data_IF_188096884400
#
_entry.id   IF_188096884400
#
_cell.length_a   1.000
_cell.length_b   1.000
_cell.length_c   1.000
_cell.angle_alpha   90.00
_cell.angle_beta   90.00
_cell.angle_gamma   90.00
#
_symmetry.space_group_name_H-M   'P 1'
#
loop_
_entity.id
_entity.type
_entity.pdbx_description
1 polymer ?
#
# COMPACT_ATOMS: atom_id res chain seq x y z
N UNK A 1 -45.64 -46.36 1.58
CA UNK A 1 -44.96 -44.88 2.22
C UNK A 1 -45.41 -44.02 1.34
N UNK A 2 -45.86 -42.86 1.66
CA UNK A 2 -45.86 -41.70 0.94
C UNK A 2 -44.86 -40.42 1.90
N UNK A 3 -44.44 -39.30 1.01
CA UNK A 3 -43.50 -38.90 1.44
C UNK A 3 -44.15 -37.37 1.46
N UNK A 4 -44.09 -36.72 2.49
CA UNK A 4 -44.92 -35.36 2.87
C UNK A 4 -43.93 -34.41 2.66
N UNK A 5 -43.76 -33.55 1.51
CA UNK A 5 -42.68 -32.19 1.61
C UNK A 5 -43.90 -31.04 2.29
N UNK A 6 -42.77 -29.98 3.64
CA UNK A 6 -43.18 -29.18 3.87
C UNK A 6 -43.15 -28.24 3.00
N UNK A 7 -43.59 -27.12 2.62
CA UNK A 7 -43.26 -25.73 2.07
C UNK A 7 -43.87 -24.49 3.40
N UNK A 8 -42.48 -23.80 3.48
CA UNK A 8 -42.91 -22.81 4.24
C UNK A 8 -43.26 -21.37 3.64
N UNK A 9 -44.65 -20.81 4.38
CA UNK A 9 -44.90 -19.41 4.26
C UNK A 9 -44.88 -18.84 5.57
N UNK A 10 -44.62 -17.82 5.54
CA UNK A 10 -44.19 -16.70 6.59
C UNK A 10 -45.69 -15.74 6.59
N UNK A 11 -46.25 -15.60 7.47
CA UNK A 11 -47.14 -14.62 7.76
C UNK A 11 -48.83 -14.91 7.27
N UNK A 12 -49.67 -15.72 7.75
CA UNK A 12 -50.63 -15.64 7.78
C UNK A 12 -51.05 -16.13 9.29
N UNK A 13 -51.77 -15.60 10.01
CA UNK A 13 -52.66 -16.53 11.50
C UNK A 13 -53.87 -16.41 10.90
N UNK A 14 -54.39 -17.47 10.43
CA UNK A 14 -55.96 -17.10 10.48
C UNK A 14 -56.72 -18.14 11.60
N UNK A 15 -57.36 -17.04 12.18
CA UNK A 15 -58.43 -18.07 13.12
C UNK A 15 -59.60 -18.61 13.22
N UNK A 16 -59.74 -20.29 12.97
CA UNK A 16 -60.89 -20.76 12.93
C UNK A 16 -61.70 -21.12 13.51
N UNK A 17 -62.67 -20.96 14.19
CA UNK A 17 -64.05 -21.10 14.93
C UNK A 17 -64.84 -22.57 14.07
N UNK A 18 -65.44 -23.16 15.15
CA UNK A 18 -65.67 -24.77 15.21
C UNK A 18 -66.31 -24.89 13.97
N UNK A 19 -67.05 -23.97 13.17
CA UNK A 19 -67.92 -24.37 12.10
C UNK A 19 -67.49 -23.94 11.21
N UNK A 20 -65.81 -23.53 11.17
CA UNK A 20 -65.41 -23.22 9.57
C UNK A 20 -65.46 -21.81 8.54
N UNK A 21 -66.10 -20.62 8.88
CA UNK A 21 -65.84 -19.34 7.95
C UNK A 21 -64.54 -18.66 8.46
N UNK A 22 -63.77 -17.84 7.42
CA UNK A 22 -63.16 -17.03 7.74
C UNK A 22 -63.40 -15.81 7.61
N UNK A 23 -63.30 -14.79 8.64
CA UNK A 23 -63.49 -13.10 8.80
C UNK A 23 -62.50 -12.50 8.18
N UNK A 24 -62.06 -12.05 7.39
CA UNK A 24 -61.00 -11.11 7.05
C UNK A 24 -61.54 -9.69 7.50
N UNK A 25 -61.11 -9.15 8.60
CA UNK A 25 -60.93 -7.63 9.07
C UNK A 25 -59.61 -7.14 8.85
N UNK A 26 -59.72 -6.22 8.00
CA UNK A 26 -58.50 -5.23 7.20
C UNK A 26 -58.81 -4.11 8.05
N UNK A 27 -57.68 -3.59 8.75
CA UNK A 27 -57.37 -2.32 9.26
C UNK A 27 -56.39 -1.85 9.32
N UNK A 28 -56.10 -1.30 8.05
CA UNK A 28 -55.48 0.04 8.73
C UNK A 28 -53.79 0.76 8.53
N UNK A 29 -53.55 1.10 7.60
CA UNK A 29 -52.31 1.87 7.43
C UNK A 29 -51.87 2.59 8.65
N UNK A 30 -50.55 2.28 9.51
CA UNK A 30 -49.71 3.52 10.14
C UNK A 30 -48.72 2.93 9.67
N UNK A 31 -47.41 4.21 9.46
CA UNK A 31 -46.12 4.15 8.88
C UNK A 31 -45.27 3.91 9.99
N UNK A 32 -45.31 2.90 10.54
CA UNK A 32 -44.49 2.27 11.65
C UNK A 32 -42.96 2.26 11.04
N UNK A 33 -42.09 3.37 11.84
CA UNK A 33 -40.52 3.66 11.59
C UNK A 33 -39.82 2.79 11.95
N UNK A 34 -39.07 1.60 11.82
CA UNK A 34 -38.67 0.42 11.96
C UNK A 34 -37.67 0.64 12.71
N UNK A 35 -38.07 0.90 14.17
CA UNK A 35 -36.94 1.42 15.37
C UNK A 35 -36.43 -0.38 14.89
N UNK A 36 -35.30 -1.43 14.78
CA UNK A 36 -34.12 -2.29 14.68
C UNK A 36 -35.13 -2.62 15.90
N UNK A 37 -35.87 -4.29 15.91
CA UNK A 37 -35.97 -4.84 17.08
C UNK A 37 -34.67 -5.32 17.73
N UNK A 38 -34.54 -4.89 18.94
CA UNK A 38 -32.90 -5.85 19.85
C UNK A 38 -33.28 -6.48 20.15
N UNK A 39 -32.63 -8.54 18.88
CA UNK A 39 -32.53 -9.15 19.17
C UNK A 39 -31.92 -9.50 20.16
N UNK A 40 -32.85 -10.20 21.41
CA UNK A 40 -31.83 -10.75 22.59
C UNK A 40 -30.61 -11.88 22.27
N UNK A 41 -29.66 -11.30 22.62
CA UNK A 41 -28.07 -11.57 22.43
C UNK A 41 -28.21 -13.60 23.09
N UNK A 42 -28.42 -14.49 22.08
CA UNK A 42 -28.24 -16.00 22.74
C UNK A 42 -27.22 -16.11 23.98
N UNK A 43 -27.20 -16.99 24.83
CA UNK A 43 -26.18 -16.76 26.11
C UNK A 43 -24.84 -17.32 25.83
N UNK A 44 -23.89 -16.65 26.09
CA UNK A 44 -22.25 -16.82 25.57
C UNK A 44 -21.59 -17.87 25.67
N UNK A 45 -22.45 -19.39 26.23
CA UNK A 45 -21.49 -20.36 26.29
C UNK A 45 -21.95 -21.72 25.62
N UNK A 46 -22.11 -21.98 24.15
CA UNK A 46 -21.87 -23.36 24.01
C UNK A 46 -20.60 -23.87 23.31
N UNK A 47 -19.67 -24.21 23.86
CA UNK A 47 -19.14 -25.21 23.43
C UNK A 47 -18.02 -24.71 22.11
N UNK A 48 -17.42 -25.32 21.42
CA UNK A 48 -16.57 -25.30 20.27
C UNK A 48 -18.14 -25.26 19.05
N UNK A 49 -17.86 -24.56 17.94
CA UNK A 49 -18.65 -24.59 17.10
C UNK A 49 -18.65 -25.78 16.10
N UNK A 50 -19.99 -26.64 15.53
CA UNK A 50 -19.16 -27.52 14.75
C UNK A 50 -18.31 -27.47 13.58
N UNK A 51 -17.54 -26.24 13.66
CA UNK A 51 -16.47 -25.46 12.42
C UNK A 51 -15.20 -26.19 13.66
N UNK A 52 -15.11 -26.49 15.03
CA UNK A 52 -13.96 -26.69 15.97
C UNK A 52 -14.11 -25.75 16.48
N UNK A 53 -14.15 -24.48 16.05
CA UNK A 53 -13.98 -23.01 16.28
C UNK A 53 -15.09 -23.07 17.95
N UNK A 54 -13.62 -22.68 18.73
CA UNK A 54 -14.39 -22.16 20.87
C UNK A 54 -15.16 -21.17 20.95
N UNK A 55 -14.64 -20.11 20.03
CA UNK A 55 -15.97 -18.77 19.66
C UNK A 55 -16.64 -18.96 18.45
N UNK A 56 -17.78 -19.06 18.33
CA UNK A 56 -18.68 -18.94 17.55
C UNK A 56 -18.64 -17.99 16.60
N UNK A 57 -18.24 -16.43 17.29
CA UNK A 57 -18.11 -15.34 16.78
C UNK A 57 -16.72 -15.29 15.91
N UNK A 58 -15.57 -15.86 16.27
CA UNK A 58 -14.18 -16.29 15.75
C UNK A 58 -14.23 -17.25 14.51
N UNK A 59 -15.38 -17.92 14.25
CA UNK A 59 -15.62 -18.97 13.25
C UNK A 59 -15.84 -18.33 11.92
N UNK A 60 -14.91 -18.32 10.69
CA UNK A 60 -15.25 -17.83 9.61
C UNK A 60 -16.29 -18.32 9.24
N UNK A 61 -17.49 -19.20 9.37
CA UNK A 61 -18.56 -19.53 8.83
C UNK A 61 -19.73 -19.14 9.69
N UNK A 62 -19.90 -19.67 10.78
CA UNK A 62 -20.60 -18.96 11.72
C UNK A 62 -20.93 -17.58 12.24
N UNK A 63 -19.28 -17.27 12.55
CA UNK A 63 -19.44 -15.24 12.37
C UNK A 63 -19.81 -14.62 10.66
N UNK A 64 -20.01 -15.23 9.55
CA UNK A 64 -20.29 -14.53 8.35
C UNK A 64 -21.54 -14.55 8.36
N UNK A 65 -21.97 -13.58 7.58
CA UNK A 65 -23.34 -12.49 7.06
C UNK A 65 -23.15 -13.15 5.84
N UNK A 66 -24.68 -13.96 4.77
CA UNK A 66 -24.80 -14.26 3.98
C UNK A 66 -23.88 -13.92 2.92
N UNK A 67 -23.67 -12.27 3.12
CA UNK A 67 -22.70 -11.88 1.79
C UNK A 67 -21.17 -11.89 2.24
N UNK A 68 -20.57 -13.46 3.19
CA UNK A 68 -19.44 -13.39 3.25
C UNK A 68 -18.49 -12.36 4.14
N UNK A 69 -19.09 -11.53 4.82
CA UNK A 69 -18.45 -10.54 5.80
C UNK A 69 -18.72 -11.06 6.63
N UNK A 70 -17.94 -10.42 7.83
CA UNK A 70 -18.46 -10.41 9.68
C UNK A 70 -19.54 -9.50 9.37
N UNK A 71 -20.55 -9.98 10.37
CA UNK A 71 -21.91 -9.41 10.63
C UNK A 71 -22.07 -7.50 10.96
N UNK A 72 -21.23 -7.30 11.63
CA UNK A 72 -21.05 -6.28 12.17
C UNK A 72 -20.34 -5.42 11.26
N UNK A 73 -19.28 -5.89 9.76
CA UNK A 73 -18.56 -5.01 9.16
C UNK A 73 -19.33 -5.07 7.82
N UNK A 74 -20.71 -5.91 7.71
CA UNK A 74 -21.69 -6.01 6.19
C UNK A 74 -22.45 -4.47 6.25
N UNK A 75 -22.39 -3.77 5.07
CA UNK A 75 -23.24 -3.05 4.74
C UNK A 75 -24.64 -3.24 4.95
N UNK A 76 -25.03 -4.25 3.90
CA UNK A 76 -26.07 -5.11 3.61
C UNK A 76 -26.54 -5.86 4.93
N UNK A 77 -26.26 -5.75 5.57
CA UNK A 77 -26.63 -6.50 6.72
C UNK A 77 -26.87 -5.37 8.47
N UNK A 78 -26.78 -3.56 7.42
CA UNK A 78 -26.87 -2.86 8.48
C UNK A 78 -25.49 -2.97 10.07
N UNK A 79 -24.49 -3.63 9.21
CA UNK A 79 -23.52 -3.60 10.41
C UNK A 79 -23.03 -2.76 11.06
N UNK A 80 -23.58 -2.73 12.59
CA UNK A 80 -22.69 -1.63 13.64
C UNK A 80 -21.48 -1.24 13.64
N UNK A 81 -20.44 -1.65 12.89
CA UNK A 81 -19.19 -0.93 12.42
C UNK A 81 -19.47 0.28 10.96
N UNK A 82 -20.08 -0.27 10.14
CA UNK A 82 -20.68 0.74 9.01
C UNK A 82 -21.74 1.71 9.20
N UNK A 83 -21.35 2.89 8.78
CA UNK A 83 -22.34 4.10 8.90
C UNK A 83 -22.67 4.42 7.64
N UNK A 84 -23.90 5.06 7.18
CA UNK A 84 -25.23 5.00 6.41
C UNK A 84 -24.36 5.70 4.95
N UNK A 85 -22.98 6.27 5.29
CA UNK A 85 -21.59 6.36 4.25
C UNK A 85 -21.70 5.30 3.62
N UNK A 86 -21.42 4.04 3.96
CA UNK A 86 -20.71 2.80 4.01
C UNK A 86 -19.43 2.56 4.30
N UNK A 87 -18.77 3.61 5.15
CA UNK A 87 -17.43 3.53 5.45
C UNK A 87 -17.56 2.66 7.20
N UNK A 88 -16.14 2.04 7.71
CA UNK A 88 -15.94 2.00 8.78
C UNK A 88 -16.23 3.52 9.67
N UNK A 89 -17.62 3.13 10.98
CA UNK A 89 -17.99 4.60 11.69
C UNK A 89 -16.65 5.17 12.34
N UNK A 90 -15.89 4.25 13.31
CA UNK A 90 -14.22 4.96 13.06
C UNK A 90 -13.44 5.78 12.41
N UNK A 91 -13.67 5.35 10.80
CA UNK A 91 -12.56 5.70 9.74
C UNK A 91 -13.89 7.01 8.78
N UNK A 92 -15.12 7.23 9.09
CA UNK A 92 -15.67 8.28 8.37
C UNK A 92 -15.18 9.24 9.00
N UNK A 93 -15.45 10.65 8.33
CA UNK A 93 -15.16 11.69 8.56
C UNK A 93 -17.02 12.34 8.45
N UNK A 94 -17.42 12.22 7.73
CA UNK A 94 -18.76 12.50 8.10
C UNK A 94 -19.79 12.11 9.10
N UNK A 95 -19.63 11.22 9.32
CA UNK A 95 -19.49 10.83 11.12
C UNK A 95 -18.83 10.77 12.60
N UNK A 96 -18.46 11.72 12.12
CA UNK A 96 -16.75 12.15 13.67
C UNK A 96 -16.54 11.02 13.97
N UNK A 97 -15.86 10.25 12.85
CA UNK A 97 -15.56 8.89 13.42
C UNK A 97 -14.03 9.32 14.36
N UNK A 98 -13.62 8.00 15.20
CA UNK A 98 -12.80 8.61 15.90
C UNK A 98 -11.51 8.33 15.74
N UNK A 99 -11.29 7.98 14.48
CA UNK A 99 -9.91 7.59 14.20
C UNK A 99 -9.72 9.25 13.26
N UNK A 100 -10.52 9.56 12.49
CA UNK A 100 -10.24 11.11 11.77
C UNK A 100 -10.34 12.40 12.02
N UNK A 101 -9.78 13.31 12.06
CA UNK A 101 -9.85 14.47 12.55
C UNK A 101 -10.37 15.64 11.59
N UNK A 102 -11.02 16.53 11.60
CA UNK A 102 -11.47 17.69 11.24
C UNK A 102 -10.64 17.63 9.67
N UNK A 103 -9.47 17.69 10.18
CA UNK A 103 -8.74 17.48 9.19
C UNK A 103 -8.84 16.80 7.88
N UNK A 104 -9.33 15.83 8.54
CA UNK A 104 -9.31 14.36 6.94
C UNK A 104 -8.21 13.66 7.38
N UNK A 105 -7.34 13.83 8.06
CA UNK A 105 -6.16 12.96 8.54
C UNK A 105 -6.36 12.05 9.45
N UNK A 106 -5.50 10.93 9.88
CA UNK A 106 -5.82 10.23 11.18
C UNK A 106 -5.55 11.10 12.34
N UNK A 107 -6.28 10.73 13.13
CA UNK A 107 -5.81 11.73 14.22
C UNK A 107 -4.72 11.69 14.94
N UNK A 108 -3.79 10.41 15.00
CA UNK A 108 -3.32 9.92 15.82
C UNK A 108 -1.74 10.68 14.83
N UNK A 109 -1.85 10.77 13.14
CA UNK A 109 -1.21 11.38 12.78
C UNK A 109 -1.06 12.72 11.89
N UNK A 110 -2.02 13.40 12.63
CA UNK A 110 -2.36 14.92 12.82
C UNK A 110 -1.80 15.61 13.78
N UNK A 111 -0.98 16.58 12.83
CA UNK A 111 -0.07 17.53 13.50
C UNK A 111 -0.49 18.41 14.30
N UNK A 112 -1.88 19.11 13.16
CA UNK A 112 -2.74 20.11 14.19
C UNK A 112 -3.54 19.67 14.72
N UNK A 113 -4.19 18.40 15.06
CA UNK A 113 -4.45 17.89 16.41
C UNK A 113 -3.58 17.22 17.44
N UNK A 114 -2.03 18.15 17.83
CA UNK A 114 -1.64 17.41 18.65
C UNK A 114 -1.43 15.32 18.37
N UNK A 115 -1.65 15.14 17.22
CA UNK A 115 -1.43 13.48 17.34
C UNK A 115 -0.50 12.97 17.83
N UNK A 116 -0.60 11.86 18.49
CA UNK A 116 0.39 11.22 18.98
C UNK A 116 1.59 10.48 18.78
N UNK A 117 1.55 10.24 17.48
CA UNK A 117 2.59 9.89 16.43
C UNK A 117 3.28 11.20 16.23
N UNK A 118 3.20 12.11 16.66
CA UNK A 118 3.73 13.49 15.51
C UNK A 118 4.29 13.79 16.85
N UNK A 119 5.21 14.17 16.69
CA UNK A 119 6.54 15.24 17.93
C UNK A 119 6.32 16.74 16.87
N UNK A 120 6.89 17.51 18.32
CA UNK A 120 6.93 18.95 18.03
C UNK A 120 7.28 19.33 17.17
N UNK A 121 8.56 18.80 16.53
CA UNK A 121 9.72 18.51 15.26
C UNK A 121 8.52 18.37 14.16
N UNK A 122 7.48 18.28 13.89
CA UNK A 122 6.36 17.78 13.12
C UNK A 122 7.10 16.19 12.06
N UNK A 123 7.55 15.44 12.97
CA UNK A 123 8.10 14.35 12.31
C UNK A 123 7.70 13.08 12.94
N UNK A 124 7.08 11.90 12.57
CA UNK A 124 6.72 10.68 13.34
C UNK A 124 7.71 10.48 14.50
N UNK A 125 7.10 10.41 15.66
CA UNK A 125 7.97 10.36 16.77
C UNK A 125 8.77 9.35 17.15
N UNK A 126 8.18 8.30 16.75
CA UNK A 126 9.36 7.06 16.96
C UNK A 126 10.11 7.21 15.78
N UNK A 127 10.57 7.58 14.98
CA UNK A 127 11.58 8.26 13.84
C UNK A 127 11.94 9.43 13.93
N UNK A 128 12.11 10.55 15.67
CA UNK A 128 12.15 11.58 15.19
C UNK A 128 13.71 11.56 16.47
N UNK A 129 15.13 11.75 15.72
CA UNK A 129 15.95 11.53 16.56
C UNK A 129 16.17 12.63 17.79
N UNK A 130 15.76 14.13 17.67
CA UNK A 130 15.62 14.73 18.48
C UNK A 130 14.73 14.38 19.88
N UNK A 131 13.71 13.94 19.81
CA UNK A 131 12.78 13.48 20.53
C UNK A 131 13.44 11.40 21.13
N UNK A 132 14.44 11.07 20.80
CA UNK A 132 15.15 10.32 21.24
C UNK A 132 13.91 9.11 20.48
N UNK A 133 13.30 8.54 19.64
CA UNK A 133 12.32 8.19 18.75
C UNK A 133 13.61 6.92 18.81
N UNK A 134 12.47 5.58 19.28
CA UNK A 134 12.90 4.33 19.03
C UNK A 134 13.14 3.48 17.72
N UNK A 135 13.18 3.84 17.06
CA UNK A 135 13.60 3.34 15.32
C UNK A 135 14.67 4.37 15.35
N UNK A 136 15.12 5.46 16.02
CA UNK A 136 16.91 5.86 15.16
C UNK A 136 18.02 5.36 16.51
N UNK A 137 19.04 5.25 16.74
CA UNK A 137 20.15 4.85 17.52
C UNK A 137 20.83 6.08 17.23
N UNK A 138 21.87 6.02 18.26
CA UNK A 138 22.98 6.69 18.64
C UNK A 138 23.42 7.67 17.59
N UNK A 139 23.89 6.72 16.96
CA UNK A 139 24.95 6.92 15.62
C UNK A 139 23.91 7.96 14.35
N UNK A 140 22.47 7.97 14.76
CA UNK A 140 21.78 8.72 13.67
C UNK A 140 20.99 8.22 12.52
N UNK A 141 20.96 6.83 12.62
CA UNK A 141 20.71 5.15 11.85
C UNK A 141 19.58 4.98 12.25
N UNK A 142 18.37 4.18 11.37
CA UNK A 142 17.40 3.44 11.30
C UNK A 142 18.02 2.18 12.52
N UNK A 143 17.62 2.13 14.05
CA UNK A 143 18.29 1.44 14.62
C UNK A 143 18.76 -0.24 13.87
N UNK A 144 16.93 -0.35 13.60
CA UNK A 144 17.58 -1.96 12.28
C UNK A 144 18.25 -2.12 10.99
N UNK A 145 18.83 -0.81 10.70
CA UNK A 145 19.83 -1.08 9.61
C UNK A 145 21.41 -0.37 10.25
N UNK A 146 20.88 -0.25 11.13
CA UNK A 146 22.60 0.43 11.74
C UNK A 146 23.74 -0.65 12.26
N UNK A 147 25.01 -1.07 11.67
CA UNK A 147 25.80 -2.09 11.65
C UNK A 147 26.30 -1.88 13.01
N UNK A 148 26.13 -0.54 14.08
CA UNK A 148 27.03 -0.25 14.65
C UNK A 148 26.01 -0.53 16.06
N UNK A 149 24.95 -0.93 15.73
CA UNK A 149 24.18 -1.45 16.60
C UNK A 149 23.69 -2.72 16.91
N UNK A 150 24.43 -3.32 15.84
CA UNK A 150 23.74 -4.71 15.49
C UNK A 150 22.38 -5.19 15.05
N UNK A 151 21.99 -3.90 14.24
CA UNK A 151 20.52 -4.22 13.95
C UNK A 151 20.14 -5.17 13.24
N UNK A 152 18.65 -5.44 13.45
CA UNK A 152 18.14 -6.66 12.87
C UNK A 152 17.90 -6.80 11.70
N UNK A 153 18.20 -5.54 10.74
CA UNK A 153 18.49 -5.66 9.20
C UNK A 153 19.80 -5.94 8.78
N UNK A 154 20.57 -6.07 9.78
CA UNK A 154 22.14 -6.14 9.11
C UNK A 154 22.00 -7.41 10.02
N UNK A 155 23.47 -8.19 8.92
CA UNK A 155 24.22 -9.89 8.93
C UNK A 155 25.43 -9.42 9.43
N UNK A 156 26.13 -10.51 10.83
CA UNK A 156 27.35 -10.47 10.62
C UNK A 156 28.65 -10.09 9.50
N UNK A 157 28.23 -10.27 8.49
CA UNK A 157 28.74 -10.00 7.37
C UNK A 157 28.91 -8.51 6.74
N UNK A 158 28.38 -7.68 7.70
CA UNK A 158 28.01 -6.11 7.72
C UNK A 158 27.57 -6.11 6.25
N UNK A 159 26.25 -6.82 5.31
CA UNK A 159 25.17 -6.67 4.79
C UNK A 159 23.65 -6.39 4.95
N UNK A 160 22.99 -6.20 4.33
CA UNK A 160 21.32 -6.14 4.29
C UNK A 160 21.19 -7.92 4.89
N UNK A 161 20.87 -8.21 5.79
CA UNK A 161 20.22 -9.57 6.27
C UNK A 161 19.36 -10.28 4.93
N UNK A 162 18.60 -9.44 4.11
CA UNK A 162 17.57 -9.46 2.73
C UNK A 162 18.81 -9.90 1.57
N UNK A 163 19.76 -9.10 1.72
CA UNK A 163 20.37 -9.45 0.58
C UNK A 163 21.56 -9.98 0.89
N UNK A 164 21.84 -10.60 1.67
CA UNK A 164 23.20 -11.35 2.55
C UNK A 164 22.94 -12.61 1.73
N UNK A 165 23.65 -13.25 0.99
CA UNK A 165 23.49 -14.40 -0.11
C UNK A 165 23.93 -15.53 1.33
N UNK A 166 25.10 -15.44 2.09
CA UNK A 166 25.57 -16.57 3.09
C UNK A 166 24.45 -16.47 3.85
N UNK A 167 23.46 -15.48 4.54
CA UNK A 167 22.84 -15.74 5.77
C UNK A 167 21.51 -16.56 4.51
N UNK A 168 21.25 -16.87 3.57
CA UNK A 168 20.22 -17.04 2.78
C UNK A 168 18.79 -16.24 2.57
N UNK A 169 19.43 -15.15 2.61
CA UNK A 169 18.97 -13.55 2.18
C UNK A 169 18.04 -13.65 0.95
N UNK A 170 16.32 -13.59 1.21
CA UNK A 170 15.58 -13.96 0.02
C UNK A 170 15.62 -12.96 -1.01
N UNK A 171 16.16 -11.85 -0.85
CA UNK A 171 16.72 -11.46 -2.28
C UNK A 171 17.43 -11.55 -3.21
N UNK A 172 18.40 -12.47 -2.58
CA UNK A 172 19.21 -12.65 -3.83
C UNK A 172 19.05 -14.35 -4.26
N UNK A 173 19.05 -14.69 -5.69
CA UNK A 173 18.76 -16.17 -5.83
C UNK A 173 20.63 -16.76 -5.52
N UNK A 174 20.15 -18.49 -6.02
CA UNK A 174 21.58 -18.98 -5.72
C UNK A 174 22.51 -18.50 -7.07
N UNK A 175 21.85 -18.20 -7.85
CA UNK A 175 22.33 -17.57 -9.44
C UNK A 175 22.87 -15.77 -9.24
N UNK A 176 23.56 -15.75 -7.77
CA UNK A 176 23.83 -14.25 -7.79
C UNK A 176 23.01 -12.88 -8.17
N UNK A 177 21.54 -13.06 -8.30
CA UNK A 177 20.81 -12.20 -9.36
C UNK A 177 19.55 -11.85 -8.01
N UNK A 178 19.14 -10.89 -8.18
CA UNK A 178 18.31 -10.53 -7.35
C UNK A 178 17.03 -11.35 -7.93
N UNK A 179 16.16 -12.02 -7.08
CA UNK A 179 15.35 -12.63 -7.02
C UNK A 179 14.29 -12.26 -7.93
N UNK A 180 13.60 -11.23 -7.64
CA UNK A 180 12.49 -10.72 -8.85
C UNK A 180 12.48 -10.48 -10.46
N UNK A 181 14.27 -10.30 -10.38
CA UNK A 181 14.76 -10.43 -11.80
C UNK A 181 15.78 -11.45 -12.46
N UNK A 182 15.19 -12.10 -11.65
CA UNK A 182 16.61 -13.94 -12.15
C UNK A 182 15.18 -14.17 -13.27
N UNK A 183 15.66 -14.12 -14.44
CA UNK A 183 15.00 -15.15 -15.20
C UNK A 183 14.74 -16.62 -14.78
N UNK A 184 15.93 -17.16 -14.28
CA UNK A 184 16.37 -18.88 -14.17
C UNK A 184 15.13 -19.30 -13.25
N UNK A 185 14.76 -17.84 -11.84
CA UNK A 185 13.94 -18.47 -10.61
C UNK A 185 13.03 -17.80 -11.50
N UNK A 186 12.29 -17.80 -12.44
CA UNK A 186 10.91 -17.28 -12.54
C UNK A 186 11.01 -15.97 -12.37
N UNK A 187 11.77 -14.89 -11.98
CA UNK A 187 11.72 -13.62 -10.94
C UNK A 187 10.01 -12.78 -11.65
N UNK A 188 9.21 -12.39 -10.42
CA UNK A 188 7.83 -11.13 -10.71
C UNK A 188 8.07 -10.14 -11.43
N UNK A 189 9.56 -9.75 -11.72
CA UNK A 189 9.91 -8.59 -12.60
C UNK A 189 10.16 -9.10 -14.26
N UNK A 190 10.19 -10.47 -14.17
CA UNK A 190 10.61 -10.82 -15.81
C UNK A 190 9.23 -11.54 -16.44
N UNK A 191 9.21 -10.62 -17.68
CA UNK A 191 7.55 -11.38 -18.24
C UNK A 191 8.20 -12.90 -18.96
N UNK A 192 7.09 -13.21 -19.34
CA UNK A 192 7.43 -14.42 -20.43
C UNK A 192 7.75 -14.32 -21.43
N UNK A 193 7.84 -13.37 -21.96
CA UNK A 193 9.32 -12.55 -23.30
C UNK A 193 10.73 -12.85 -22.96
N UNK A 194 10.93 -13.10 -21.50
CA UNK A 194 11.93 -13.00 -21.07
C UNK A 194 12.79 -11.33 -20.94
N UNK A 195 11.88 -10.07 -20.99
CA UNK A 195 12.26 -8.96 -20.95
C UNK A 195 11.99 -8.51 -19.53
N UNK A 196 12.37 -7.56 -18.98
CA UNK A 196 11.66 -6.79 -17.66
C UNK A 196 10.27 -6.55 -17.80
N UNK A 197 9.34 -6.94 -16.83
CA UNK A 197 7.72 -6.74 -17.15
C UNK A 197 7.51 -4.68 -17.47
N UNK A 198 8.09 -4.32 -16.86
CA UNK A 198 7.74 -2.39 -16.86
C UNK A 198 8.56 -2.37 -18.09
N UNK A 199 9.44 -3.08 -18.95
CA UNK A 199 9.98 -2.75 -20.45
C UNK A 199 9.25 -3.23 -21.15
N UNK A 200 8.69 -4.22 -21.37
CA UNK A 200 8.22 -4.82 -22.46
C UNK A 200 6.71 -4.13 -22.82
N UNK A 201 7.32 -3.97 -24.15
CA UNK A 201 6.39 -4.21 -24.71
C UNK A 201 4.65 -4.46 -25.23
N UNK A 202 5.17 -6.13 -25.83
CA UNK A 202 3.83 -7.39 -25.33
C UNK A 202 3.30 -6.96 -24.49
N UNK A 203 3.74 -6.71 -22.96
CA UNK A 203 2.97 -6.72 -21.65
C UNK A 203 2.64 -5.57 -21.34
N UNK A 204 2.33 -4.69 -22.28
CA UNK A 204 2.14 -3.09 -22.02
C UNK A 204 3.05 -2.41 -20.78
N UNK A 205 4.10 -3.01 -20.76
CA UNK A 205 4.46 -2.43 -19.93
C UNK A 205 5.20 -1.05 -19.57
N UNK A 206 4.38 -0.77 -18.40
CA UNK A 206 4.79 0.73 -17.68
C UNK A 206 5.56 2.12 -18.04
N UNK A 207 6.96 1.72 -18.35
CA UNK A 207 7.86 2.08 -18.58
C UNK A 207 8.17 2.57 -20.43
N UNK A 208 7.05 1.93 -21.26
CA UNK A 208 7.30 1.66 -22.44
C UNK A 208 5.64 2.97 -23.00
N UNK A 209 5.77 3.75 -23.97
CA UNK A 209 5.05 3.99 -24.26
C UNK A 209 4.16 3.50 -25.98
N UNK A 210 3.19 3.72 -26.40
CA UNK A 210 2.73 3.19 -27.43
C UNK A 210 3.85 3.19 -28.90
N UNK A 211 4.65 3.89 -28.46
CA UNK A 211 5.45 4.98 -29.76
C UNK A 211 6.85 3.73 -29.87
N UNK A 212 6.24 2.33 -28.74
CA UNK A 212 7.67 1.57 -28.56
C UNK A 212 8.74 2.32 -27.93
N UNK A 213 8.65 3.83 -27.26
CA UNK A 213 10.12 4.47 -26.55
C UNK A 213 9.41 4.33 -25.02
N UNK A 214 10.89 4.58 -24.70
CA UNK A 214 10.77 4.56 -23.13
C UNK A 214 9.84 5.65 -22.94
N UNK A 215 8.84 5.39 -21.80
CA UNK A 215 7.81 6.63 -21.61
C UNK A 215 8.08 8.10 -21.38
N UNK A 216 9.50 8.36 -20.54
CA UNK A 216 10.33 9.77 -20.12
C UNK A 216 10.96 10.33 -20.79
N UNK A 217 11.19 9.52 -22.03
CA UNK A 217 12.22 10.02 -23.30
C UNK A 217 11.17 10.26 -24.58
N UNK A 218 9.86 9.61 -24.48
CA UNK A 218 8.96 9.90 -25.75
C UNK A 218 8.62 11.50 -26.45
N UNK A 219 9.75 11.79 -26.66
CA UNK A 219 8.50 13.22 -27.37
C UNK A 219 7.26 13.52 -27.58
N UNK A 220 6.56 12.58 -28.74
CA UNK A 220 5.24 12.60 -28.74
C UNK A 220 4.51 11.96 -27.17
N UNK A 221 5.08 11.71 -26.24
CA UNK A 221 4.28 11.46 -25.26
C UNK A 221 4.59 12.61 -24.00
N UNK A 222 4.96 13.65 -24.31
CA UNK A 222 5.46 14.22 -23.19
C UNK A 222 6.30 14.11 -22.48
N UNK A 223 7.49 13.40 -22.34
CA UNK A 223 8.35 12.13 -21.56
C UNK A 223 8.71 13.44 -20.67
N UNK A 224 8.86 12.90 -19.41
CA UNK A 224 9.70 13.84 -18.53
C UNK A 224 10.86 14.24 -18.23
N UNK A 225 11.81 13.45 -19.34
CA UNK A 225 13.05 13.73 -19.71
C UNK A 225 13.28 14.62 -20.97
N UNK A 226 12.41 15.08 -21.58
CA UNK A 226 12.04 16.04 -23.10
C UNK A 226 11.31 17.37 -22.32
N UNK A 227 12.07 18.62 -22.57
CA UNK A 227 11.42 19.59 -22.34
C UNK A 227 10.50 20.28 -23.80
N UNK A 228 9.78 20.99 -23.51
CA UNK A 228 8.96 21.76 -24.77
C UNK A 228 9.58 22.25 -25.73
N UNK A 229 11.10 22.16 -26.16
CA UNK A 229 11.49 22.53 -26.91
C UNK A 229 12.23 21.66 -27.84
N UNK A 230 11.87 20.37 -26.88
CA UNK A 230 12.52 19.13 -27.75
C UNK A 230 13.92 18.53 -27.37
N UNK A 231 14.28 19.14 -26.36
CA UNK A 231 15.65 18.74 -25.88
C UNK A 231 15.80 17.66 -25.07
N UNK A 232 16.82 17.35 -24.25
CA UNK A 232 16.72 16.70 -22.79
C UNK A 232 16.79 17.76 -22.24
N UNK A 233 15.39 17.78 -20.73
CA UNK A 233 15.86 18.52 -20.17
C UNK A 233 16.79 18.87 -18.92
N UNK A 234 17.61 17.86 -19.02
CA UNK A 234 18.90 18.37 -18.14
C UNK A 234 19.88 18.69 -18.85
N UNK A 235 19.44 18.90 -20.27
CA UNK A 235 20.94 19.78 -20.97
C UNK A 235 20.07 21.10 -22.04
N UNK A 236 18.85 21.43 -21.00
CA UNK A 236 18.28 22.31 -22.38
C UNK A 236 18.62 23.70 -21.74
N UNK A 237 19.07 24.83 -22.12
CA UNK A 237 19.56 25.76 -21.77
C UNK A 237 18.43 26.75 -21.28
N UNK A 238 17.68 27.06 -21.71
CA UNK A 238 16.26 27.57 -22.04
C UNK A 238 15.63 27.23 -21.03
N UNK A 239 15.73 25.87 -20.65
CA UNK A 239 14.83 25.43 -18.92
C UNK A 239 15.61 25.41 -18.15
N UNK A 240 16.50 26.15 -18.08
CA UNK A 240 18.03 25.83 -16.85
C UNK A 240 18.08 24.51 -16.37
N UNK A 241 18.43 23.38 -17.48
CA UNK A 241 18.58 22.84 -17.20
C UNK A 241 20.10 22.00 -16.46
N UNK A 242 19.98 21.03 -14.89
CA UNK A 242 20.60 20.98 -14.29
C UNK A 242 21.83 19.96 -14.99
N UNK A 243 22.02 19.96 -15.83
CA UNK A 243 23.42 19.61 -16.99
C UNK A 243 24.02 20.68 -17.00
N UNK A 244 23.76 21.71 -17.28
CA UNK A 244 24.46 22.82 -18.21
C UNK A 244 24.98 24.22 -16.60
N UNK A 245 26.53 24.45 -17.11
CA UNK A 245 26.69 24.99 -15.78
C UNK A 245 26.37 26.98 -16.40
N UNK A 246 26.15 27.76 -14.93
CA UNK A 246 26.67 29.30 -15.25
C UNK A 246 26.87 29.55 -16.70
N UNK A 247 27.88 29.02 -16.91
CA UNK A 247 28.74 29.72 -18.17
C UNK A 247 27.94 28.91 -19.46
N UNK A 248 27.33 28.14 -19.57
CA UNK A 248 26.41 27.94 -20.85
C UNK A 248 26.95 26.29 -21.28
N UNK A 249 28.44 25.93 -20.64
CA UNK A 249 28.72 24.20 -20.72
C UNK A 249 28.03 23.29 -20.20
N UNK A 250 28.32 22.11 -20.78
CA UNK A 250 27.78 20.68 -19.65
C UNK A 250 28.95 20.98 -18.39
N UNK A 251 28.09 20.95 -17.53
CA UNK A 251 28.62 20.88 -15.85
C UNK A 251 30.01 20.09 -16.01
N UNK A 252 29.75 19.12 -16.12
CA UNK A 252 30.51 17.61 -16.06
C UNK A 252 31.95 18.15 -16.55
N UNK A 253 31.99 19.07 -17.83
CA UNK A 253 33.24 19.15 -19.02
C UNK A 253 33.41 20.58 -18.86
N UNK A 254 32.57 21.25 -18.01
CA UNK A 254 33.43 22.98 -17.74
C UNK A 254 34.33 22.93 -16.45
N UNK A 255 35.33 23.21 -17.40
CA UNK A 255 36.50 23.61 -16.58
C UNK A 255 36.39 24.44 -15.22
N UNK A 256 36.06 25.59 -15.17
CA UNK A 256 35.53 26.97 -14.44
C UNK A 256 34.47 26.39 -13.23
N UNK A 257 34.23 25.27 -13.62
CA UNK A 257 33.42 24.79 -12.38
C UNK A 257 34.16 23.30 -11.84
N UNK A 258 35.14 23.03 -12.65
CA UNK A 258 35.50 21.84 -11.52
C UNK A 258 35.33 20.53 -12.31
N UNK A 259 34.26 20.70 -12.98
CA UNK A 259 33.12 19.19 -13.87
C UNK A 259 34.42 17.92 -13.73
N UNK A 260 33.62 17.04 -12.83
CA UNK A 260 34.24 16.28 -12.68
C UNK A 260 34.98 15.37 -13.77
N UNK A 261 34.47 15.45 -15.18
CA UNK A 261 35.27 14.76 -16.28
C UNK A 261 36.29 15.56 -16.66
N UNK A 262 36.43 16.15 -15.94
CA UNK A 262 38.24 17.45 -15.98
C UNK A 262 39.14 16.75 -14.59
N UNK A 263 40.28 16.61 -15.16
CA UNK A 263 41.02 16.20 -13.94
C UNK A 263 41.73 17.21 -13.56
N UNK A 264 42.53 17.37 -12.53
CA UNK A 264 43.23 18.28 -12.13
C UNK A 264 44.41 19.34 -13.07
N UNK A 265 45.10 18.56 -14.39
CA UNK A 265 45.59 18.71 -15.58
C UNK A 265 44.54 19.54 -16.49
N UNK A 266 43.65 20.15 -16.06
CA UNK A 266 42.56 20.58 -16.82
C UNK A 266 42.30 20.33 -17.97
N UNK A 267 42.58 18.90 -18.12
CA UNK A 267 41.97 18.11 -19.39
C UNK A 267 40.76 17.47 -19.19
N UNK A 268 40.57 16.58 -20.27
CA UNK A 268 39.61 15.41 -19.82
C UNK A 268 39.85 14.40 -19.19
N UNK A 269 39.40 13.54 -18.18
CA UNK A 269 40.20 12.96 -17.45
C UNK A 269 40.05 11.34 -18.57
N UNK A 270 39.12 11.14 -19.27
CA UNK A 270 38.75 10.34 -20.47
C UNK A 270 40.11 10.44 -21.10
N UNK A 271 41.11 11.73 -21.33
CA UNK A 271 41.96 11.93 -22.54
C UNK A 271 43.29 12.40 -21.73
N UNK A 272 43.60 12.13 -20.64
CA UNK A 272 44.99 12.77 -19.99
C UNK A 272 45.64 11.42 -19.77
N UNK A 273 46.72 11.71 -20.49
CA UNK A 273 48.19 10.80 -20.63
C UNK A 273 48.16 10.33 -19.09
N UNK A 274 48.35 11.58 -18.23
CA UNK A 274 48.76 11.33 -16.92
C UNK A 274 47.95 10.44 -15.44
N UNK A 275 46.77 11.24 -15.97
CA UNK A 275 45.64 10.14 -15.26
C UNK A 275 45.19 9.09 -15.75
N UNK A 276 45.89 8.36 -17.19
CA UNK A 276 44.84 7.51 -17.77
C UNK A 276 46.37 6.45 -17.52
N UNK A 277 47.31 6.63 -16.97
CA UNK A 277 48.77 5.67 -16.67
C UNK A 277 48.20 5.63 -15.00
N UNK A 278 47.42 5.96 -14.33
CA UNK A 278 47.50 5.63 -12.53
C UNK A 278 46.54 4.18 -12.41
N UNK A 279 46.71 3.70 -13.30
CA UNK A 279 45.02 2.21 -13.33
C UNK A 279 46.62 0.78 -13.53
N UNK A 280 47.50 0.95 -12.58
CA UNK A 280 48.19 -0.40 -12.48
C UNK A 280 48.16 -0.46 -10.75
#
# INVERSE_FOLDING_TARGET
MAMKTTIWRPNVRVTLNEYGEVEDTERGGEEVTKQGTKRKRAPPTKGPCEHGVKQRSRCKVCGACPHGKRRSDCKECGGASICEHGRQHSQCKECGGASICEHGRQRSHCKECGGGSICEHGRQRYRCKECGGGSICEHGRERSQCKECDGSGICEHGRRRSMCKECGGGAICEHGRQRPYCKECGGSQICEHGRRRSRCKECGGGSICEHGRQRSQCKECGGASICEHGRQRSYCKECGGSGICEHGRIRSTCKECGGGSICEHGRRRSQCKDCRGERL
#
